data_IF_674366094895
#
_entry.id   IF_674366094895
#
_cell.length_a   1.000
_cell.length_b   1.000
_cell.length_c   1.000
_cell.angle_alpha   90.00
_cell.angle_beta   90.00
_cell.angle_gamma   90.00
#
_symmetry.space_group_name_H-M   'P 1'
#
loop_
_entity.id
_entity.type
_entity.pdbx_description
1 polymer ?
#
# COMPACT_ATOMS: atom_id res chain seq x y z
N UNK A 1 9.64 -14.12 2.75
CA UNK A 1 10.21 -13.13 2.99
C UNK A 1 9.29 -11.78 2.70
N UNK A 2 9.65 -10.63 2.82
CA UNK A 2 8.74 -9.17 3.15
C UNK A 2 10.08 -8.22 2.07
N UNK A 3 9.55 -7.40 1.58
CA UNK A 3 10.23 -6.26 0.99
C UNK A 3 9.52 -5.00 0.50
N UNK A 4 9.71 -4.18 1.09
CA UNK A 4 8.85 -2.80 0.52
C UNK A 4 9.93 -2.36 -0.12
N UNK A 5 9.57 -1.74 -1.57
CA UNK A 5 9.99 -0.74 -2.63
C UNK A 5 9.52 0.08 -3.07
N UNK A 6 10.00 1.34 -3.72
CA UNK A 6 9.31 2.14 -4.42
C UNK A 6 9.02 1.69 -5.90
N UNK A 7 9.53 0.74 -6.35
CA UNK A 7 9.16 0.45 -7.51
C UNK A 7 9.77 1.08 -8.94
N UNK A 8 10.51 1.80 -8.92
CA UNK A 8 11.03 2.48 -10.23
C UNK A 8 12.08 1.44 -10.71
N UNK A 9 12.68 0.26 -10.32
CA UNK A 9 14.19 0.23 -10.70
C UNK A 9 13.86 -1.92 -10.74
N UNK A 10 12.08 -1.87 -11.03
CA UNK A 10 11.67 -3.56 -11.20
C UNK A 10 12.23 -3.68 -12.65
N UNK A 11 12.83 -4.96 -12.36
CA UNK A 11 13.06 -5.40 -13.92
C UNK A 11 12.98 -7.21 -13.80
N UNK A 12 12.91 -7.88 -15.15
CA UNK A 12 12.67 -9.42 -15.31
C UNK A 12 13.91 -10.05 -14.04
N UNK A 13 15.19 -9.40 -13.84
CA UNK A 13 16.22 -10.41 -12.79
C UNK A 13 15.18 -10.21 -11.34
N UNK A 14 15.47 -8.34 -10.87
CA UNK A 14 13.99 -8.61 -9.65
C UNK A 14 13.30 -9.59 -9.91
N UNK A 15 12.33 -9.33 -10.17
CA UNK A 15 11.05 -10.18 -10.51
C UNK A 15 11.38 -11.55 -10.06
N UNK A 16 12.56 -12.38 -11.20
CA UNK A 16 12.47 -13.88 -11.10
C UNK A 16 12.97 -14.05 -9.87
N UNK A 17 13.96 -13.18 -9.31
CA UNK A 17 14.37 -13.45 -7.79
C UNK A 17 13.24 -13.48 -7.05
N UNK A 18 12.44 -12.55 -6.82
CA UNK A 18 11.10 -12.47 -6.00
C UNK A 18 10.35 -13.83 -5.50
N UNK A 19 9.94 -14.15 -7.16
CA UNK A 19 9.70 -15.21 -7.34
C UNK A 19 10.14 -16.95 -6.99
N UNK A 20 11.57 -16.93 -7.12
CA UNK A 20 12.51 -17.84 -6.99
C UNK A 20 12.53 -17.97 -5.36
N UNK A 21 12.47 -16.86 -4.46
CA UNK A 21 12.97 -16.69 -3.16
C UNK A 21 11.33 -16.66 -2.46
N UNK A 22 10.47 -16.49 -2.99
CA UNK A 22 8.93 -16.56 -2.01
C UNK A 22 8.89 -15.23 -1.24
N UNK A 23 9.67 -13.90 -2.26
CA UNK A 23 9.33 -12.46 -1.55
C UNK A 23 7.77 -12.21 -1.13
N UNK A 24 7.24 -11.93 -0.71
CA UNK A 24 6.16 -10.77 -0.97
C UNK A 24 6.59 -8.91 -0.75
N UNK A 25 6.31 -8.89 -2.10
CA UNK A 25 6.69 -7.37 -2.45
C UNK A 25 5.76 -6.35 -2.81
N UNK A 26 5.34 -5.11 -1.74
CA UNK A 26 4.71 -4.01 -1.38
C UNK A 26 5.92 -2.52 -1.98
N UNK A 27 5.14 -2.01 -2.53
CA UNK A 27 5.39 -0.83 -3.33
C UNK A 27 4.72 0.06 -2.79
N UNK A 28 5.35 0.91 -2.57
CA UNK A 28 5.00 2.49 -1.73
C UNK A 28 4.57 3.71 -3.26
N UNK A 29 2.76 3.63 -3.02
CA UNK A 29 2.58 4.39 -3.72
C UNK A 29 1.29 5.45 -3.21
N UNK A 30 1.64 6.47 -2.86
CA UNK A 30 0.56 8.06 -2.02
C UNK A 30 0.12 8.45 -2.87
N UNK A 31 -1.07 7.87 -3.94
CA UNK A 31 -1.68 7.78 -4.67
C UNK A 31 -1.38 7.86 -6.46
N UNK A 32 -1.88 8.09 -7.07
CA UNK A 32 -1.78 8.39 -8.18
C UNK A 32 -1.11 9.48 -9.21
N UNK A 33 -0.07 9.65 -10.07
CA UNK A 33 -0.26 10.75 -11.04
C UNK A 33 0.28 12.12 -10.31
N UNK A 34 -0.01 12.85 -10.25
CA UNK A 34 0.36 14.08 -9.61
C UNK A 34 0.20 14.16 -8.14
N UNK A 35 -0.40 13.49 -7.15
CA UNK A 35 -0.84 13.14 -5.90
C UNK A 35 0.93 12.26 -5.33
N UNK A 36 1.00 11.33 -6.24
CA UNK A 36 2.34 10.42 -5.89
C UNK A 36 3.79 11.27 -6.29
N UNK A 37 3.63 11.75 -7.33
CA UNK A 37 4.91 12.77 -7.88
C UNK A 37 4.86 14.10 -6.58
N UNK A 38 4.10 14.67 -6.41
CA UNK A 38 4.37 15.56 -5.47
C UNK A 38 4.80 14.70 -3.86
N UNK A 39 4.78 13.90 -3.45
CA UNK A 39 4.80 13.07 -1.93
C UNK A 39 6.34 12.46 -2.62
N UNK A 40 6.86 11.76 -3.55
CA UNK A 40 7.50 10.90 -3.93
C UNK A 40 8.38 11.26 -5.00
N UNK A 41 8.96 12.88 -5.37
CA UNK A 41 9.76 12.67 -6.80
C UNK A 41 10.69 12.34 -6.43
N UNK A 42 11.26 12.33 -7.79
CA UNK A 42 12.95 11.63 -8.11
C UNK A 42 13.86 12.79 -7.38
N UNK A 43 15.07 12.11 -6.92
CA UNK A 43 16.02 13.69 -6.30
C UNK A 43 16.47 14.63 -7.39
N UNK A 44 16.87 14.21 -8.18
CA UNK A 44 16.83 14.84 -9.71
C UNK A 44 15.97 15.84 -10.28
N UNK A 45 14.38 15.79 -9.46
CA UNK A 45 13.41 16.50 -9.96
C UNK A 45 12.97 15.64 -10.96
N UNK A 46 11.22 15.54 -11.13
CA UNK A 46 10.30 14.70 -12.25
C UNK A 46 9.72 13.62 -11.00
N UNK A 47 8.47 13.56 -11.83
CA UNK A 47 7.75 12.47 -11.37
C UNK A 47 8.68 10.98 -11.39
N UNK A 48 7.99 10.07 -9.91
CA UNK A 48 8.53 8.95 -10.25
C UNK A 48 6.93 7.67 -10.73
N UNK A 49 6.27 8.26 -9.99
CA UNK A 49 4.56 7.19 -10.61
C UNK A 49 4.94 6.73 -12.30
N UNK A 50 5.22 7.42 -13.11
CA UNK A 50 5.33 6.85 -14.61
C UNK A 50 5.84 5.84 -15.02
N UNK A 51 7.41 5.58 -14.17
CA UNK A 51 7.73 4.43 -14.43
C UNK A 51 7.20 3.51 -13.47
N UNK A 52 7.08 4.11 -12.17
CA UNK A 52 5.97 2.78 -11.12
C UNK A 52 4.82 1.72 -11.88
N UNK A 53 3.91 2.83 -13.15
CA UNK A 53 3.03 2.25 -13.33
C UNK A 53 3.25 1.66 -14.56
N UNK A 54 4.46 1.96 -15.13
CA UNK A 54 4.80 1.20 -16.62
C UNK A 54 5.86 -0.31 -15.99
N UNK A 55 6.16 -0.33 -15.06
CA UNK A 55 7.12 -1.52 -14.58
C UNK A 55 5.64 -2.52 -13.61
N UNK A 56 4.78 -2.19 -12.49
CA UNK A 56 3.69 -2.96 -11.98
C UNK A 56 2.98 -3.28 -13.40
N UNK A 57 2.78 -2.66 -14.39
CA UNK A 57 1.18 -3.17 -15.29
C UNK A 57 2.54 -4.72 -16.01
N UNK A 58 3.76 -3.88 -16.24
CA UNK A 58 4.22 -5.12 -17.09
C UNK A 58 4.38 -6.60 -16.36
N UNK A 59 4.45 -6.56 -15.01
CA UNK A 59 4.83 -7.26 -14.34
C UNK A 59 3.93 -8.07 -13.63
N UNK A 60 2.49 -7.53 -13.66
CA UNK A 60 1.55 -7.60 -12.46
C UNK A 60 0.43 -8.80 -12.68
N UNK A 61 0.98 -9.66 -14.21
CA UNK A 61 0.20 -10.90 -14.71
C UNK A 61 1.05 -11.89 -13.79
N UNK A 62 2.37 -11.25 -13.86
CA UNK A 62 3.65 -12.81 -13.67
C UNK A 62 3.86 -12.87 -12.15
N UNK A 63 3.66 -11.78 -11.15
CA UNK A 63 4.07 -11.19 -9.41
C UNK A 63 2.52 -10.86 -9.28
N UNK A 64 2.41 -11.10 -8.00
CA UNK A 64 1.43 -10.62 -7.50
C UNK A 64 1.63 -9.53 -6.57
N UNK A 65 1.96 -8.17 -6.99
CA UNK A 65 2.41 -6.96 -5.89
C UNK A 65 1.18 -6.30 -5.47
N UNK A 66 1.65 -5.99 -3.76
CA UNK A 66 1.05 -5.50 -2.73
C UNK A 66 1.68 -3.82 -3.01
N UNK A 67 0.19 -2.90 -3.12
CA UNK A 67 0.70 -1.45 -2.90
C UNK A 67 0.33 -0.88 -1.42
N UNK A 68 1.04 -0.19 -1.06
CA UNK A 68 1.06 0.58 0.21
C UNK A 68 0.46 1.55 0.10
N UNK A 69 -0.36 3.10 0.54
CA UNK A 69 -0.43 4.45 0.10
C UNK A 69 -0.22 4.73 1.48
N UNK A 70 0.47 6.11 2.33
CA UNK A 70 -0.22 6.98 3.15
C UNK A 70 -0.92 8.09 2.79
N UNK A 71 -1.76 8.00 3.78
CA UNK A 71 -3.04 9.15 3.43
C UNK A 71 -2.58 9.95 4.71
N UNK A 72 -3.05 11.50 3.66
CA UNK A 72 -2.24 12.65 3.93
C UNK A 72 -3.73 13.70 4.24
N UNK A 73 -3.39 14.67 4.83
CA UNK A 73 -4.68 15.70 3.99
C UNK A 73 -4.39 16.22 2.68
N UNK A 74 -3.65 16.08 1.99
CA UNK A 74 -3.66 16.09 0.48
C UNK A 74 -3.68 14.80 -0.37
N UNK A 75 -3.57 13.71 0.30
CA UNK A 75 -3.89 12.42 -0.49
C UNK A 75 -5.02 12.03 0.52
N UNK A 76 -6.19 11.93 0.51
CA UNK A 76 -7.18 10.80 1.30
C UNK A 76 -8.57 10.34 0.54
N UNK A 77 -8.17 10.35 -0.99
CA UNK A 77 -9.55 9.61 -1.92
C UNK A 77 -9.37 8.35 -1.82
N UNK A 78 -9.70 7.42 -0.67
CA UNK A 78 -9.07 6.11 -0.47
C UNK A 78 -9.82 5.43 -2.06
N UNK A 79 -11.43 5.31 -2.42
CA UNK A 79 -12.09 5.19 -3.25
C UNK A 79 -11.23 4.96 -4.68
N UNK A 80 -11.09 6.14 -4.89
CA UNK A 80 -10.53 6.35 -6.41
C UNK A 80 -9.04 6.02 -6.54
N UNK A 81 -8.30 6.10 -5.59
CA UNK A 81 -6.34 5.76 -5.32
C UNK A 81 -6.92 3.73 -5.30
N UNK A 82 -7.64 3.76 -4.96
CA UNK A 82 -8.23 2.23 -4.83
C UNK A 82 -8.44 1.85 -6.18
N UNK A 83 -8.99 2.00 -6.63
CA UNK A 83 -9.68 1.92 -8.12
C UNK A 83 -8.51 1.74 -9.10
N UNK A 84 -7.94 3.15 -9.24
CA UNK A 84 -6.56 2.69 -10.26
C UNK A 84 -5.46 1.62 -9.67
N UNK A 85 -5.47 1.92 -8.26
CA UNK A 85 -4.47 0.29 -7.88
C UNK A 85 -4.88 -0.67 -8.57
N UNK A 86 -6.33 -1.14 -8.25
CA UNK A 86 -6.80 -2.58 -9.04
C UNK A 86 -6.81 -2.63 -10.50
N UNK A 87 -7.01 -1.38 -11.00
CA UNK A 87 -6.59 -1.15 -12.46
C UNK A 87 -4.98 -1.21 -13.23
N UNK A 88 -4.29 -0.91 -12.25
CA UNK A 88 -2.60 -1.11 -12.22
C UNK A 88 -2.29 -2.44 -12.35
N UNK A 89 -3.27 -3.44 -11.46
CA UNK A 89 -2.85 -4.96 -11.65
C UNK A 89 -2.28 -5.37 -10.14
N UNK A 90 -2.42 -4.67 -9.46
CA UNK A 90 -2.18 -4.99 -7.74
C UNK A 90 -3.20 -5.79 -7.13
N UNK A 91 -2.55 -7.15 -6.60
CA UNK A 91 -3.54 -7.74 -6.16
C UNK A 91 -3.38 -7.90 -4.23
N UNK A 92 -2.69 -7.01 -3.99
CA UNK A 92 -2.99 -6.44 -2.55
C UNK A 92 -2.72 -4.97 -2.20
N UNK A 93 -3.99 -4.21 -1.62
CA UNK A 93 -3.99 -2.63 -1.45
C UNK A 93 -4.31 -2.33 0.04
N UNK A 94 -3.12 -1.51 0.85
CA UNK A 94 -3.40 -0.95 1.71
C UNK A 94 -3.43 -0.04 1.93
N UNK A 95 -3.71 0.74 2.87
CA UNK A 95 -3.76 2.44 3.32
C UNK A 95 -3.56 2.59 4.74
N UNK A 96 -2.80 3.39 4.69
CA UNK A 96 -2.35 4.07 6.38
C UNK A 96 -2.35 5.04 6.52
N UNK A 97 -3.07 5.84 7.71
CA UNK A 97 -3.22 7.46 7.94
C UNK A 97 -1.56 7.36 8.37
N UNK A 98 -1.02 8.96 7.93
CA UNK A 98 0.41 9.17 8.53
C UNK A 98 0.35 9.50 9.85
N UNK A 99 1.18 9.70 10.87
CA UNK A 99 1.92 10.10 11.93
C UNK A 99 2.76 10.82 11.98
N UNK A 100 2.05 12.06 11.85
CA UNK A 100 3.00 13.31 11.84
C UNK A 100 2.60 14.80 12.50
N UNK A 101 3.21 15.30 12.85
CA UNK A 101 2.78 16.76 13.56
C UNK A 101 3.13 17.78 12.46
N UNK A 102 3.64 17.68 11.29
CA UNK A 102 3.98 18.27 10.08
C UNK A 102 2.47 18.95 9.79
N UNK A 103 2.51 20.18 9.67
CA UNK A 103 0.99 20.70 9.47
C UNK A 103 0.79 20.36 8.39
N UNK A 104 1.51 20.23 7.18
CA UNK A 104 1.81 20.33 5.43
C UNK A 104 1.08 18.41 5.34
N UNK A 105 0.95 17.71 6.42
CA UNK A 105 0.69 16.26 5.57
C UNK A 105 0.18 16.13 6.72
N UNK A 106 -0.39 16.66 8.05
CA UNK A 106 -1.07 16.03 8.77
C UNK A 106 -2.62 15.62 8.84
N UNK A 107 -3.64 14.43 9.71
CA UNK A 107 -4.66 14.71 9.28
C UNK A 107 -5.47 15.66 10.10
N UNK A 108 -5.88 16.80 9.26
CA UNK A 108 -7.15 17.52 9.63
C UNK A 108 -8.57 16.74 10.08
N UNK A 109 -9.48 17.50 10.81
CA UNK A 109 -10.90 16.83 10.62
C UNK A 109 -11.58 16.59 9.33
N UNK A 110 -11.20 17.77 8.14
CA UNK A 110 -12.01 17.31 6.87
C UNK A 110 -11.24 16.01 6.13
N UNK A 111 -10.11 15.85 6.34
CA UNK A 111 -9.75 14.67 5.55
C UNK A 111 -9.89 13.73 6.39
N UNK A 112 -9.88 13.35 7.68
CA UNK A 112 -10.30 12.57 8.55
C UNK A 112 -12.06 11.62 8.00
N UNK A 113 -12.83 12.60 7.87
CA UNK A 113 -14.09 12.56 7.39
C UNK A 113 -14.09 11.72 5.99
N UNK A 114 -13.25 12.82 5.04
CA UNK A 114 -13.22 12.62 3.77
C UNK A 114 -12.70 10.25 3.96
N UNK A 115 -11.49 9.95 4.71
CA UNK A 115 -11.44 8.90 4.95
C UNK A 115 -12.26 7.88 5.39
N UNK A 116 -13.02 8.08 6.35
CA UNK A 116 -14.21 7.55 7.24
C UNK A 116 -15.03 7.34 6.22
N UNK A 117 -15.91 8.25 5.14
CA UNK A 117 -16.55 8.38 4.07
C UNK A 117 -15.98 6.96 2.83
N UNK A 118 -14.93 7.18 2.56
CA UNK A 118 -13.84 6.06 1.92
C UNK A 118 -14.09 4.97 2.27
N UNK A 119 -13.52 4.68 3.66
CA UNK A 119 -13.42 3.61 4.20
C UNK A 119 -14.89 2.63 4.39
N UNK A 120 -15.96 3.58 4.03
CA UNK A 120 -17.36 2.92 4.26
C UNK A 120 -18.16 2.39 2.92
N UNK A 121 -17.20 3.17 2.04
CA UNK A 121 -17.56 3.03 0.23
C UNK A 121 -16.61 1.93 -0.05
N UNK A 122 -15.29 1.72 0.66
CA UNK A 122 -14.83 0.46 0.17
C UNK A 122 -15.41 -0.96 1.06
N UNK A 123 -16.04 -0.14 2.07
CA UNK A 123 -16.63 -1.90 2.97
C UNK A 123 -17.92 -2.77 2.03
N UNK A 124 -18.10 -1.77 1.80
CA UNK A 124 -19.41 -2.04 1.12
C UNK A 124 -19.37 -2.42 -0.53
N UNK A 125 -18.17 -1.91 -1.21
CA UNK A 125 -17.22 -3.05 -2.48
C UNK A 125 -16.48 -4.07 -1.96
N UNK A 126 -16.36 -4.15 -0.68
CA UNK A 126 -15.63 -5.42 -0.10
C UNK A 126 -16.23 -6.86 0.10
N UNK A 127 -17.69 -6.17 0.50
CA UNK A 127 -19.05 -7.09 0.67
C UNK A 127 -18.93 -7.69 -0.88
N UNK A 128 -19.37 -6.96 -1.73
CA UNK A 128 -20.17 -7.14 -3.15
C UNK A 128 -18.68 -8.08 -3.51
N UNK A 129 -17.76 -7.65 -3.31
CA UNK A 129 -17.00 -8.62 -4.10
C UNK A 129 -17.07 -10.68 -3.97
N UNK A 130 -16.94 -10.77 -2.11
CA UNK A 130 -17.18 -11.70 -1.37
C UNK A 130 -18.24 -12.17 -1.71
N UNK A 131 -19.36 -11.25 -2.07
CA UNK A 131 -20.69 -12.41 -2.58
C UNK A 131 -20.92 -12.65 -4.18
N UNK A 132 -20.13 -12.22 -4.70
CA UNK A 132 -19.74 -12.37 -5.70
C UNK A 132 -18.20 -13.33 -5.99
N UNK A 133 -18.16 -13.63 -5.24
CA UNK A 133 -17.04 -14.84 -5.21
C UNK A 133 -15.54 -14.29 -5.50
N UNK A 134 -15.33 -13.13 -5.54
CA UNK A 134 -14.20 -12.39 -5.58
C UNK A 134 -12.96 -11.93 -4.54
N UNK A 135 -11.83 -12.36 -4.69
CA UNK A 135 -11.28 -12.18 -3.52
C UNK A 135 -10.67 -10.44 -3.62
N UNK A 136 -11.08 -10.05 -1.82
CA UNK A 136 -10.94 -7.96 -2.19
C UNK A 136 -9.75 -8.58 -2.14
N UNK A 137 -9.45 -7.27 -2.54
CA UNK A 137 -7.67 -6.49 -2.58
C UNK A 137 -7.75 -5.83 -1.75
N UNK A 138 -8.62 -5.24 -0.69
CA UNK A 138 -8.39 -4.06 0.49
C UNK A 138 -8.18 -4.83 1.46
N UNK A 139 -6.77 -5.09 1.82
CA UNK A 139 -6.07 -5.99 2.88
C UNK A 139 -6.21 -5.39 4.05
N UNK A 140 -6.32 -3.93 4.30
CA UNK A 140 -6.57 -3.04 5.86
C UNK A 140 -7.77 -3.46 6.07
N UNK A 141 -9.00 -3.56 5.43
CA UNK A 141 -10.44 -4.01 6.11
C UNK A 141 -10.42 -5.51 6.44
N UNK A 142 -9.81 -6.33 5.32
CA UNK A 142 -9.60 -7.79 5.51
C UNK A 142 -8.89 -7.91 7.00
N UNK A 143 -7.60 -7.13 7.42
CA UNK A 143 -7.02 -7.87 8.55
C UNK A 143 -7.77 -7.15 9.30
N UNK A 144 -8.81 -6.10 9.69
CA UNK A 144 -9.53 -5.42 11.12
C UNK A 144 -10.54 -6.81 10.82
N UNK A 145 -11.46 -7.26 9.84
CA UNK A 145 -12.54 -8.33 10.06
C UNK A 145 -11.95 -9.36 10.47
N UNK A 146 -10.45 -10.17 9.97
CA UNK A 146 -9.90 -11.62 10.48
C UNK A 146 -9.33 -11.19 12.37
N UNK A 147 -9.47 -10.04 12.69
CA UNK A 147 -8.90 -9.59 14.26
C UNK A 147 -9.88 -9.88 14.77
N UNK A 148 -11.55 -8.96 14.30
CA UNK A 148 -12.96 -9.00 14.82
C UNK A 148 -12.84 -10.55 15.21
N UNK A 149 -12.73 -11.31 13.95
CA UNK A 149 -13.95 -12.81 14.07
C UNK A 149 -12.69 -13.55 14.55
N UNK A 150 -11.75 -13.15 14.80
CA UNK A 150 -10.84 -14.14 16.00
C UNK A 150 -10.39 -14.05 16.90
N UNK A 151 -11.34 -13.17 17.59
CA UNK A 151 -11.31 -12.47 19.36
C UNK A 151 -9.88 -12.45 19.51
N UNK A 152 -9.21 -11.95 18.55
CA UNK A 152 -7.25 -10.83 19.03
C UNK A 152 -7.46 -10.07 19.14
N UNK A 153 -6.34 -9.42 20.32
CA UNK A 153 -6.55 -8.07 20.65
C UNK A 153 -5.14 -8.43 20.57
N UNK A 154 -4.64 -7.49 18.90
CA UNK A 154 -3.00 -7.10 18.65
C UNK A 154 -2.55 -6.21 19.55
N UNK A 155 -2.01 -6.72 20.30
CA UNK A 155 -0.91 -5.91 21.84
C UNK A 155 -0.48 -4.97 20.78
N UNK A 156 0.43 -5.24 20.03
CA UNK A 156 1.18 -4.44 19.04
C UNK A 156 1.27 -4.11 17.70
N UNK A 157 0.61 -3.29 17.21
CA UNK A 157 0.50 -2.59 15.94
C UNK A 157 1.54 -2.86 15.19
N UNK A 158 2.80 -2.82 14.61
CA UNK A 158 3.27 -2.97 14.00
C UNK A 158 4.61 -4.37 14.01
N UNK A 159 4.52 -4.73 15.23
CA UNK A 159 5.77 -6.35 15.21
C UNK A 159 6.87 -6.15 15.68
N UNK A 160 7.27 -5.02 15.93
CA UNK A 160 8.80 -4.19 15.89
C UNK A 160 9.41 -4.98 17.39
N UNK A 161 10.24 -5.69 17.38
CA UNK A 161 11.33 -6.11 18.17
C UNK A 161 10.40 -7.25 18.49
N UNK A 162 9.45 -7.99 17.96
CA UNK A 162 8.79 -9.26 18.07
C UNK A 162 8.52 -10.00 16.63
N UNK A 163 8.25 -9.40 15.14
CA UNK A 163 8.35 -10.47 14.47
C UNK A 163 9.36 -9.27 13.44
N UNK A 164 9.70 -8.39 13.39
CA UNK A 164 10.49 -8.05 13.12
C UNK A 164 11.71 -7.69 13.14
N UNK A 165 13.17 -7.83 12.90
CA UNK A 165 14.40 -7.27 13.37
C UNK A 165 14.87 -6.10 12.22
N UNK A 166 15.49 -5.26 12.48
CA UNK A 166 16.08 -4.60 11.68
C UNK A 166 17.27 -4.47 11.71
N UNK A 167 18.29 -4.73 10.49
CA UNK A 167 19.94 -4.28 10.58
C UNK A 167 20.11 -3.55 9.60
N UNK A 168 21.15 -3.23 10.08
CA UNK A 168 21.93 -1.69 9.43
C UNK A 168 22.45 -2.48 8.43
N UNK A 169 23.04 -1.42 7.40
CA UNK A 169 24.40 -1.86 6.94
C UNK A 169 25.57 -2.62 6.83
N UNK A 170 25.64 -1.76 8.09
CA UNK A 170 26.98 -2.42 9.05
C UNK A 170 26.81 -4.04 9.49
N UNK A 171 25.60 -4.33 9.58
CA UNK A 171 25.23 -5.73 10.47
C UNK A 171 24.70 -5.63 11.87
N UNK A 172 24.74 -4.63 12.51
CA UNK A 172 24.04 -4.23 13.67
C UNK A 172 22.63 -4.51 13.56
N UNK A 173 22.15 -5.11 14.59
CA UNK A 173 20.51 -5.41 15.26
C UNK A 173 20.06 -4.39 16.44
#
# INVERSE_FOLDING_TARGET
YSITTNGTLLNDTAVNSFKEHGFSVLISLDGTGCKHDASRPYKTGGGSFSDIDKNVRRFSESFPFGARATLTNNNCNLVEDYLQFKEMGFRRIYFSPVSSFDENIKLDEHSLNKIRAGLIDLADQYLKQIDQGEKPLFRTLKTAVDLIMSNRIAFVGCGAGRRFISVTPEGDV
#
